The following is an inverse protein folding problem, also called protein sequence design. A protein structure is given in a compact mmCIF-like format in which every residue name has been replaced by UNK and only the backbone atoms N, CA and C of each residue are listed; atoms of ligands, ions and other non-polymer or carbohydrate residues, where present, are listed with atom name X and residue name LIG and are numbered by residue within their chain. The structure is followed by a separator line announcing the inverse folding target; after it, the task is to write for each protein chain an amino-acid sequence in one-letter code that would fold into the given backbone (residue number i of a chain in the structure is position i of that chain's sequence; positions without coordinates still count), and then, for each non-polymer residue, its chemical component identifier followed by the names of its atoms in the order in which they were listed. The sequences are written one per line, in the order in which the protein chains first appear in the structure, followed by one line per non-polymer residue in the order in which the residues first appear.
data_IF_324408276316
#
_entry.id   IF_324408276316
#
_cell.length_a   1.000
_cell.length_b   1.000
_cell.length_c   1.000
_cell.angle_alpha   90.00
_cell.angle_beta   90.00
_cell.angle_gamma   90.00
#
_symmetry.space_group_name_H-M   'P 1'
#
loop_
_entity.id
_entity.type
_entity.pdbx_description
1 polymer ?
#
# COMPACT_ATOMS: atom_id res chain seq x y z
N UNK A 1 -40.21 78.61 12.52
CA UNK A 1 -39.10 78.29 11.42
C UNK A 1 -38.38 77.02 11.48
N UNK A 2 -38.78 75.77 12.16
CA UNK A 2 -38.22 74.46 11.96
C UNK A 2 -37.94 73.57 11.11
N UNK A 3 -36.66 73.36 10.73
CA UNK A 3 -36.27 72.42 9.55
C UNK A 3 -36.10 70.53 10.13
N UNK A 4 -37.19 69.74 9.74
CA UNK A 4 -36.88 68.67 10.36
C UNK A 4 -35.97 67.60 9.29
N UNK A 5 -35.12 67.19 10.02
CA UNK A 5 -34.22 66.20 9.51
C UNK A 5 -34.62 64.85 9.51
N UNK A 6 -35.27 64.22 8.19
CA UNK A 6 -35.27 62.92 8.46
C UNK A 6 -33.96 61.74 8.21
N UNK A 7 -33.79 61.08 9.44
CA UNK A 7 -32.71 60.37 9.22
C UNK A 7 -33.03 58.98 8.60
N UNK A 8 -32.71 58.52 7.10
CA UNK A 8 -33.24 57.20 6.72
C UNK A 8 -31.94 56.14 7.26
N UNK A 9 -32.59 55.33 8.12
CA UNK A 9 -31.40 54.29 8.67
C UNK A 9 -31.16 52.86 7.51
N UNK A 10 -30.16 52.81 7.25
CA UNK A 10 -29.79 51.53 5.79
C UNK A 10 -29.78 50.52 7.21
N UNK A 11 -30.63 49.64 6.92
CA UNK A 11 -30.22 47.98 7.64
C UNK A 11 -29.44 47.31 6.45
N UNK A 12 -28.27 47.30 7.04
CA UNK A 12 -27.28 46.45 5.86
C UNK A 12 -27.35 44.97 6.46
N UNK A 13 -27.99 44.10 6.04
CA UNK A 13 -27.95 42.92 6.27
C UNK A 13 -26.82 42.08 5.95
N UNK A 14 -25.69 41.90 6.63
CA UNK A 14 -24.73 41.20 6.46
C UNK A 14 -25.48 39.80 6.28
N UNK A 15 -25.14 38.78 5.14
CA UNK A 15 -25.67 37.66 5.14
C UNK A 15 -24.14 36.83 5.20
N UNK A 16 -24.04 35.94 6.34
CA UNK A 16 -23.17 35.42 6.70
C UNK A 16 -22.88 33.79 6.09
N UNK A 17 -22.29 33.75 5.02
CA UNK A 17 -22.03 32.92 4.27
C UNK A 17 -21.05 31.40 5.12
N UNK A 18 -21.28 30.69 5.57
CA UNK A 18 -21.28 29.05 6.56
C UNK A 18 -20.68 28.06 5.56
N UNK A 19 -19.16 28.41 4.76
CA UNK A 19 -18.87 27.79 3.42
C UNK A 19 -18.48 26.64 4.40
N UNK A 20 -19.48 25.77 4.14
CA UNK A 20 -18.98 24.07 4.70
C UNK A 20 -17.21 23.91 4.18
N UNK A 21 -16.42 24.18 4.79
CA UNK A 21 -14.94 23.40 4.08
C UNK A 21 -15.04 22.39 4.56
N UNK A 22 -16.12 21.22 3.59
CA UNK A 22 -15.81 19.58 3.56
C UNK A 22 -14.03 19.68 3.72
N UNK A 23 -13.77 18.86 4.77
CA UNK A 23 -12.23 18.83 5.13
C UNK A 23 -11.57 17.83 4.17
N UNK A 24 -11.06 17.69 3.35
CA UNK A 24 -10.74 16.57 2.20
C UNK A 24 -9.77 15.74 3.63
N UNK A 25 -9.77 15.06 4.17
CA UNK A 25 -9.04 13.78 4.72
C UNK A 25 -7.66 12.81 3.81
N UNK A 26 -6.89 14.47 4.11
CA UNK A 26 -5.58 13.84 3.50
C UNK A 26 -5.21 12.45 4.12
N UNK A 27 -4.84 11.51 3.05
CA UNK A 27 -3.81 10.54 3.66
C UNK A 27 -2.94 10.98 4.09
N UNK A 28 -2.92 10.55 5.69
CA UNK A 28 -1.53 11.17 6.76
C UNK A 28 -0.08 10.45 5.76
N UNK A 29 0.82 11.02 5.56
CA UNK A 29 2.00 10.99 4.68
C UNK A 29 2.98 9.58 5.29
N UNK A 30 3.18 8.62 4.52
CA UNK A 30 4.27 7.61 5.39
C UNK A 30 5.28 8.31 6.47
N UNK A 31 5.64 7.85 7.36
CA UNK A 31 6.77 7.91 7.80
C UNK A 31 7.85 7.76 7.47
N UNK A 32 8.13 6.99 6.44
CA UNK A 32 8.99 6.41 5.69
C UNK A 32 8.99 6.93 4.57
N UNK A 33 10.04 7.36 4.15
CA UNK A 33 10.95 8.23 2.92
C UNK A 33 10.58 6.93 1.90
N UNK A 34 10.50 6.82 1.11
CA UNK A 34 10.68 5.97 -0.15
C UNK A 34 11.15 6.84 -1.44
N UNK A 35 12.35 6.15 -2.21
CA UNK A 35 12.85 6.70 -2.94
C UNK A 35 12.17 6.39 -4.68
N UNK A 36 12.08 7.59 -5.11
CA UNK A 36 11.17 7.85 -6.36
C UNK A 36 11.44 6.49 -7.00
N UNK A 37 12.22 6.20 -7.22
CA UNK A 37 12.77 5.08 -8.70
C UNK A 37 13.77 4.41 -7.95
N UNK A 38 13.50 3.07 -8.50
CA UNK A 38 14.83 2.22 -8.01
C UNK A 38 15.59 1.21 -9.30
N UNK A 39 16.21 -0.28 -9.17
CA UNK A 39 16.37 -0.71 -10.57
C UNK A 39 16.53 -1.91 -9.76
N UNK A 40 15.51 -3.07 -10.27
CA UNK A 40 15.39 -4.36 -10.43
C UNK A 40 16.22 -5.18 -11.42
N UNK A 41 17.06 -5.98 -11.43
CA UNK A 41 17.90 -6.94 -12.60
C UNK A 41 17.55 -6.03 -13.81
N UNK A 42 18.62 -4.66 -13.48
CA UNK A 42 18.78 -4.11 -14.34
C UNK A 42 17.72 -2.79 -15.76
N UNK A 43 16.47 -3.17 -14.91
CA UNK A 43 14.42 -2.48 -15.15
C UNK A 43 14.56 -1.35 -14.18
N UNK A 44 14.45 -0.45 -14.67
CA UNK A 44 14.13 1.23 -13.89
C UNK A 44 12.57 0.80 -13.25
N UNK A 45 12.33 0.64 -11.93
CA UNK A 45 11.09 0.86 -11.51
C UNK A 45 10.75 2.23 -11.23
N UNK A 46 9.78 3.18 -11.05
CA UNK A 46 9.37 4.27 -10.50
C UNK A 46 8.22 3.50 -9.29
N UNK A 47 8.30 4.71 -8.22
CA UNK A 47 7.38 4.71 -7.06
C UNK A 47 5.47 4.74 -7.74
N UNK A 48 4.98 3.95 -7.88
CA UNK A 48 3.66 3.69 -8.18
C UNK A 48 2.65 4.69 -6.94
N UNK A 49 3.23 4.18 -5.97
CA UNK A 49 2.21 4.86 -4.97
C UNK A 49 3.01 4.52 -3.20
N UNK A 50 2.56 5.07 -2.67
CA UNK A 50 3.33 4.61 -1.02
C UNK A 50 2.32 4.94 0.29
N UNK A 51 1.84 4.16 1.10
CA UNK A 51 0.80 4.51 1.95
C UNK A 51 1.50 3.33 3.41
N UNK A 52 0.31 4.14 4.80
CA UNK A 52 0.48 3.60 6.06
C UNK A 52 -0.70 2.62 6.21
N UNK A 53 -0.54 1.46 6.24
CA UNK A 53 -1.12 -0.05 6.62
C UNK A 53 -1.69 0.48 8.58
N UNK A 54 -2.88 0.49 8.51
CA UNK A 54 -3.23 1.17 9.88
C UNK A 54 -3.96 -0.46 9.99
N UNK A 55 -4.02 -0.87 11.51
CA UNK A 55 -4.57 -1.93 11.93
C UNK A 55 -5.55 -1.32 13.33
N UNK A 56 -7.18 -0.53 12.86
CA UNK A 56 -7.89 0.11 13.85
C UNK A 56 -6.86 1.68 13.84
N UNK A 57 -6.43 2.08 15.14
CA UNK A 57 -5.97 3.11 14.97
C UNK A 57 -4.29 2.85 14.85
N UNK A 58 -3.87 1.49 15.11
CA UNK A 58 -2.29 1.66 14.72
C UNK A 58 -1.87 1.72 13.55
N UNK A 59 -0.75 2.03 13.08
CA UNK A 59 0.37 2.42 12.20
C UNK A 59 0.79 0.63 12.64
N UNK A 60 1.02 -0.30 11.38
CA UNK A 60 1.81 -1.38 11.30
C UNK A 60 2.82 -1.37 10.74
N UNK A 61 2.93 -0.93 9.39
CA UNK A 61 3.86 -0.79 8.43
C UNK A 61 3.67 0.14 7.53
N UNK A 62 4.28 1.14 6.91
CA UNK A 62 4.98 1.57 5.69
C UNK A 62 4.96 0.91 4.34
N UNK A 63 4.51 0.89 3.25
CA UNK A 63 4.30 0.38 2.12
C UNK A 63 4.63 1.27 0.53
N UNK A 64 5.38 1.08 -0.08
CA UNK A 64 5.88 1.30 -1.22
C UNK A 64 5.30 0.43 -2.75
N UNK A 65 4.87 0.48 -3.71
CA UNK A 65 4.90 -0.13 -4.89
C UNK A 65 6.01 0.10 -5.83
N UNK A 66 6.85 -0.25 -6.38
CA UNK A 66 7.45 -0.15 -7.69
C UNK A 66 6.78 -0.92 -8.82
N UNK A 67 6.95 -0.18 -10.01
CA UNK A 67 5.93 -0.61 -11.26
C UNK A 67 7.02 0.01 -12.73
N UNK A 68 6.98 -0.39 -14.01
CA UNK A 68 7.57 0.18 -15.02
C UNK A 68 7.43 1.07 -15.27
N UNK A 69 5.58 1.47 -14.92
CA UNK A 69 4.79 2.43 -15.52
C UNK A 69 3.73 2.61 -14.22
N UNK A 70 3.40 4.01 -14.14
CA UNK A 70 2.32 4.60 -13.42
C UNK A 70 0.76 3.79 -13.82
N UNK A 71 0.23 2.96 -12.97
CA UNK A 71 -1.20 2.62 -12.76
C UNK A 71 -2.13 3.05 -11.85
N UNK A 72 -3.23 3.24 -12.27
CA UNK A 72 -4.19 3.44 -10.98
C UNK A 72 -5.04 2.79 -10.60
N UNK A 73 -5.32 1.58 -11.12
CA UNK A 73 -6.22 0.64 -10.90
C UNK A 73 -5.89 -0.69 -10.53
N UNK A 74 -6.29 -1.70 -9.89
CA UNK A 74 -5.79 -3.10 -10.06
C UNK A 74 -5.68 -3.70 -10.75
N UNK A 75 -6.84 -3.78 -11.63
CA UNK A 75 -6.89 -4.90 -13.30
C UNK A 75 -5.02 -4.16 -13.89
N UNK A 76 -5.31 -2.60 -14.16
CA UNK A 76 -4.04 -2.29 -14.77
C UNK A 76 -2.65 -2.91 -14.41
N UNK A 77 -2.71 -3.01 -12.92
CA UNK A 77 -1.48 -3.42 -12.14
C UNK A 77 -1.03 -4.82 -12.14
N UNK A 78 -2.51 -5.68 -12.30
CA UNK A 78 -2.33 -7.30 -12.31
C UNK A 78 -1.64 -7.55 -13.73
N UNK A 79 -2.34 -6.64 -14.77
CA UNK A 79 -1.92 -6.90 -15.89
C UNK A 79 -0.26 -6.64 -16.52
N UNK A 80 -0.15 -5.63 -15.86
CA UNK A 80 1.21 -4.73 -16.16
C UNK A 80 2.25 -5.81 -16.39
N UNK A 81 3.13 -6.13 -17.66
CA UNK A 81 4.55 -6.62 -17.35
C UNK A 81 5.47 -6.33 -16.71
N UNK A 82 6.50 -7.09 -16.43
CA UNK A 82 7.82 -6.49 -16.23
C UNK A 82 7.96 -6.47 -14.59
N UNK A 83 8.88 -6.55 -14.19
CA UNK A 83 9.46 -6.31 -12.58
C UNK A 83 8.58 -5.59 -12.10
N UNK A 84 8.16 -5.90 -10.53
CA UNK A 84 7.46 -4.93 -9.38
C UNK A 84 8.15 -5.27 -8.19
N UNK A 85 8.18 -4.55 -7.50
CA UNK A 85 8.59 -4.95 -5.93
C UNK A 85 7.62 -3.93 -5.12
N UNK A 86 7.49 -4.58 -4.05
CA UNK A 86 6.56 -3.97 -2.75
C UNK A 86 7.68 -3.94 -1.89
N UNK A 87 7.82 -2.76 -1.43
CA UNK A 87 8.92 -2.68 -0.14
C UNK A 87 7.99 -1.98 0.95
N UNK A 88 8.47 -2.38 2.40
CA UNK A 88 7.77 -2.11 3.47
C UNK A 88 8.58 -1.33 4.70
N UNK A 89 8.26 -1.21 5.19
CA UNK A 89 9.01 -0.83 6.97
C UNK A 89 8.44 -0.75 7.99
N UNK A 90 8.39 -1.51 8.45
CA UNK A 90 7.79 -2.13 9.77
C UNK A 90 7.22 -0.46 10.91
N UNK A 91 6.76 -0.38 11.40
CA UNK A 91 6.07 0.86 12.11
C UNK A 91 5.94 0.52 13.61
N UNK A 92 5.88 -0.61 13.97
CA UNK A 92 5.92 -1.59 15.14
C UNK A 92 6.18 -2.75 14.97
N UNK A 93 6.67 -3.44 16.13
CA UNK A 93 7.10 -4.84 16.12
C UNK A 93 5.92 -5.76 15.76
N UNK A 94 6.62 -6.49 14.76
CA UNK A 94 5.77 -7.67 14.35
C UNK A 94 6.06 -8.91 13.98
N UNK A 95 5.73 -10.12 14.59
CA UNK A 95 6.03 -11.24 14.99
C UNK A 95 6.14 -11.59 13.67
N UNK A 96 7.21 -12.57 13.24
CA UNK A 96 6.99 -13.50 12.43
C UNK A 96 6.37 -14.09 12.16
N UNK A 97 6.28 -14.87 12.91
CA UNK A 97 4.46 -16.25 12.58
C UNK A 97 3.41 -15.17 11.81
N UNK A 98 3.50 -14.18 12.93
CA UNK A 98 2.24 -13.19 12.69
C UNK A 98 2.14 -12.45 11.06
N UNK A 99 3.31 -12.45 10.74
CA UNK A 99 3.29 -11.36 9.31
C UNK A 99 3.39 -13.16 8.26
N UNK A 100 3.40 -13.89 8.16
CA UNK A 100 3.54 -14.81 7.23
C UNK A 100 2.02 -15.98 7.61
N UNK A 101 1.26 -15.29 8.79
CA UNK A 101 0.05 -15.72 8.63
C UNK A 101 -0.83 -15.13 8.01
N UNK A 102 -0.62 -13.84 8.07
CA UNK A 102 -1.72 -12.55 7.55
C UNK A 102 -1.05 -12.37 6.12
N UNK A 103 -0.28 -12.52 5.39
CA UNK A 103 0.01 -12.72 3.83
C UNK A 103 -0.69 -13.73 3.44
N UNK A 104 -0.50 -15.24 3.70
CA UNK A 104 -1.12 -16.38 3.12
C UNK A 104 -2.49 -16.14 3.65
N UNK A 105 -3.31 -15.37 4.91
CA UNK A 105 -4.71 -15.05 4.80
C UNK A 105 -5.15 -14.50 3.86
N UNK A 106 -4.46 -13.26 3.58
CA UNK A 106 -5.10 -12.33 2.42
C UNK A 106 -4.48 -12.78 1.20
N UNK A 107 -4.08 -13.71 0.70
CA UNK A 107 -3.82 -14.32 -0.70
C UNK A 107 -4.81 -15.25 -0.86
N UNK A 108 -5.02 -15.67 0.18
CA UNK A 108 -6.55 -16.98 0.28
C UNK A 108 -7.98 -16.25 0.20
N UNK A 109 -7.81 -15.02 0.81
CA UNK A 109 -9.52 -13.98 0.96
C UNK A 109 -9.32 -13.58 -0.73
N UNK A 110 -7.81 -13.33 -1.29
CA UNK A 110 -8.25 -12.88 -2.57
C UNK A 110 -8.30 -13.70 -3.88
N UNK A 111 -8.39 -15.03 -3.90
CA UNK A 111 -7.77 -15.93 -4.53
C UNK A 111 -8.54 -17.62 -4.49
N UNK A 112 -9.07 -17.41 -5.87
CA UNK A 112 -9.91 -19.26 -5.87
C UNK A 112 -8.87 -20.34 -5.24
N UNK A 113 -9.75 -21.36 -4.74
CA UNK A 113 -8.99 -22.61 -4.33
C UNK A 113 -8.18 -23.20 -4.71
N UNK A 114 -8.53 -23.63 -6.15
CA UNK A 114 -8.03 -24.35 -6.94
C UNK A 114 -6.31 -23.63 -6.84
N UNK A 115 -6.47 -21.94 -7.11
CA UNK A 115 -5.02 -21.40 -7.61
C UNK A 115 -4.32 -21.05 -6.07
N UNK A 116 -4.72 -21.08 -4.87
CA UNK A 116 -4.00 -21.25 -4.25
C UNK A 116 -3.66 -22.68 -3.93
N UNK A 117 -4.29 -24.06 -4.01
CA UNK A 117 -4.06 -25.53 -3.92
C UNK A 117 -2.56 -25.54 -4.83
N UNK A 118 -2.66 -24.87 -5.94
CA UNK A 118 -1.29 -24.08 -7.10
C UNK A 118 -0.13 -24.30 -6.31
N UNK A 119 -0.28 -22.64 -5.92
CA UNK A 119 1.01 -22.30 -5.39
C UNK A 119 1.01 -22.46 -3.91
N UNK A 120 0.68 -23.32 -3.31
CA UNK A 120 1.27 -24.06 -2.02
C UNK A 120 2.14 -24.02 -1.11
N UNK A 121 3.21 -24.34 -2.58
CA UNK A 121 4.83 -24.75 -2.16
C UNK A 121 5.08 -23.48 -1.93
N UNK A 122 5.40 -22.46 -2.86
CA UNK A 122 5.69 -21.14 -2.81
C UNK A 122 4.34 -20.52 -1.72
N UNK A 123 3.90 -20.29 -1.25
CA UNK A 123 2.80 -20.09 -0.13
C UNK A 123 3.42 -20.56 1.70
N UNK A 124 4.16 -21.77 1.31
CA UNK A 124 4.89 -22.13 2.74
C UNK A 124 6.08 -21.56 2.48
N UNK A 125 7.18 -21.59 1.36
CA UNK A 125 7.71 -21.03 1.51
C UNK A 125 8.31 -19.33 1.55
N UNK A 126 7.05 -18.77 1.54
CA UNK A 126 6.78 -16.99 1.98
C UNK A 126 6.74 -17.18 3.89
N UNK A 127 5.55 -18.70 4.30
CA UNK A 127 5.62 -18.46 5.73
C UNK A 127 6.55 -18.50 6.19
N UNK A 128 7.78 -19.30 5.30
CA UNK A 128 9.51 -19.71 6.25
C UNK A 128 10.24 -18.61 6.54
N UNK A 129 9.82 -17.71 5.26
CA UNK A 129 10.74 -16.95 5.20
C UNK A 129 10.76 -15.74 6.67
N UNK A 130 9.37 -15.25 6.77
CA UNK A 130 8.94 -14.75 7.73
C UNK A 130 8.86 -15.05 9.17
N UNK A 131 8.41 -16.63 9.14
CA UNK A 131 8.63 -17.37 10.82
C UNK A 131 10.01 -17.68 11.16
N UNK A 132 10.93 -17.96 9.89
CA UNK A 132 12.22 -17.84 10.57
C UNK A 132 12.57 -16.99 11.21
N UNK A 133 11.98 -15.43 11.11
CA UNK A 133 12.59 -14.84 12.36
C UNK A 133 11.74 -14.26 13.38
N UNK A 134 12.26 -14.39 14.35
CA UNK A 134 11.03 -14.05 15.47
C UNK A 134 10.77 -12.96 15.36
N UNK A 135 10.81 -11.51 14.91
CA UNK A 135 10.02 -10.17 14.94
C UNK A 135 10.87 -8.99 13.83
N UNK A 136 10.12 -8.08 13.37
CA UNK A 136 10.38 -7.46 12.39
C UNK A 136 10.43 -6.09 13.93
N UNK A 137 11.39 -5.36 13.91
CA UNK A 137 11.44 -4.29 14.84
C UNK A 137 11.32 -2.91 14.14
N UNK A 138 10.53 -1.86 14.65
CA UNK A 138 10.16 -0.48 14.23
C UNK A 138 11.49 -0.21 13.78
N UNK A 139 11.13 0.49 12.02
CA UNK A 139 12.44 1.01 11.17
C UNK A 139 12.67 -0.16 10.11
N UNK A 140 12.85 -1.73 10.63
CA UNK A 140 13.44 -2.48 9.97
C UNK A 140 12.52 -2.85 8.96
N UNK A 141 13.63 -3.10 7.58
CA UNK A 141 12.27 -3.06 6.13
C UNK A 141 12.73 -4.66 5.76
N UNK A 142 11.74 -5.12 4.77
CA UNK A 142 11.18 -6.07 4.38
C UNK A 142 11.29 -5.90 2.85
N UNK A 143 11.23 -6.74 1.73
CA UNK A 143 10.61 -6.49 0.70
C UNK A 143 10.01 -7.75 0.04
N UNK A 144 9.22 -7.68 -1.21
CA UNK A 144 9.30 -8.77 -2.07
C UNK A 144 9.11 -8.24 -4.00
N UNK A 145 9.93 -8.80 -4.44
CA UNK A 145 11.03 -8.50 -5.66
C UNK A 145 10.20 -9.87 -6.46
N UNK A 146 9.44 -9.21 -7.68
CA UNK A 146 9.18 -10.47 -8.68
C UNK A 146 10.01 -10.07 -10.06
N UNK A 147 10.28 -11.29 -10.50
CA UNK A 147 10.85 -10.68 -12.08
C UNK A 147 10.36 -11.77 -12.69
N UNK A 148 9.52 -11.39 -13.94
CA UNK A 148 8.86 -12.33 -14.98
C UNK A 148 9.85 -13.47 -15.49
N UNK A 149 9.66 -14.56 -15.03
CA UNK A 149 10.13 -15.93 -15.45
C UNK A 149 11.01 -16.32 -14.61
N UNK A 150 11.19 -15.40 -13.39
CA UNK A 150 12.15 -15.80 -12.06
C UNK A 150 11.51 -16.20 -11.09
N UNK A 151 10.73 -15.18 -11.17
CA UNK A 151 9.50 -15.91 -9.31
C UNK A 151 9.61 -14.46 -8.55
N UNK A 152 9.31 -14.49 -7.47
CA UNK A 152 9.28 -13.78 -6.07
C UNK A 152 10.64 -14.36 -5.36
N UNK A 153 11.32 -13.14 -5.15
CA UNK A 153 12.55 -12.92 -4.28
C UNK A 153 11.57 -12.22 -2.74
N UNK A 154 11.64 -13.02 -1.65
CA UNK A 154 11.83 -12.00 -0.56
C UNK A 154 13.03 -11.43 0.34
N UNK A 155 12.84 -10.30 0.41
CA UNK A 155 13.85 -10.05 1.38
C UNK A 155 13.86 -9.37 2.67
N UNK A 156 14.53 -9.53 3.49
CA UNK A 156 14.47 -9.26 4.87
C UNK A 156 16.16 -8.57 5.81
N UNK A 157 15.59 -7.08 5.92
CA UNK A 157 16.85 -6.21 5.68
C UNK A 157 17.68 -6.14 4.91
N UNK A 158 17.38 -5.98 3.41
CA UNK A 158 18.15 -5.81 2.09
C UNK A 158 18.97 -7.01 1.79
N UNK A 159 18.66 -8.17 2.42
CA UNK A 159 19.14 -9.68 2.15
C UNK A 159 17.85 -10.34 1.64
N UNK A 160 18.24 -10.85 0.89
CA UNK A 160 17.07 -11.79 -0.10
C UNK A 160 17.56 -13.65 0.92
N UNK A 161 16.44 -14.03 0.72
CA UNK A 161 16.11 -14.77 1.75
C UNK A 161 15.90 -16.32 1.05
N UNK A 162 16.86 -16.54 0.21
CA UNK A 162 17.23 -17.65 -1.24
C UNK A 162 16.72 -17.31 -2.07
N UNK A 163 16.24 -18.58 -3.12
CA UNK A 163 15.83 -18.05 -4.27
C UNK A 163 14.73 -17.91 -4.67
N UNK A 164 14.39 -17.26 -5.68
CA UNK A 164 12.43 -16.96 -6.02
C UNK A 164 11.88 -18.35 -6.01
N UNK A 165 10.54 -18.05 -5.66
CA UNK A 165 9.52 -19.10 -5.52
C UNK A 165 8.25 -18.10 -6.63
N UNK A 166 7.74 -19.02 -6.78
CA UNK A 166 6.26 -19.24 -7.73
C UNK A 166 6.66 -18.40 -9.25
N UNK A 167 5.58 -18.30 -9.62
CA UNK A 167 5.25 -17.74 -11.06
C UNK A 167 4.78 -16.20 -10.83
N UNK A 168 4.37 -15.78 -12.04
CA UNK A 168 3.26 -14.71 -12.58
C UNK A 168 1.48 -14.97 -11.28
N UNK A 169 1.53 -16.10 -11.58
CA UNK A 169 -0.17 -15.97 -10.80
C UNK A 169 0.22 -16.06 -9.44
N UNK A 170 1.36 -16.96 -9.02
CA UNK A 170 1.81 -16.34 -7.07
C UNK A 170 1.66 -14.74 -7.05
N UNK A 171 2.36 -14.33 -7.54
CA UNK A 171 3.26 -12.94 -7.73
C UNK A 171 1.74 -12.25 -7.67
N UNK A 172 0.67 -12.64 -8.74
CA UNK A 172 -0.48 -11.63 -8.76
C UNK A 172 -1.36 -11.50 -7.66
N UNK A 173 -1.21 -13.14 -6.45
CA UNK A 173 -1.75 -13.39 -5.28
C UNK A 173 -1.28 -13.05 -3.90
N UNK A 174 -0.01 -12.41 -4.34
CA UNK A 174 0.86 -11.95 -2.77
C UNK A 174 0.44 -10.15 -3.43
N UNK A 175 -0.20 -9.95 -4.71
CA UNK A 175 -0.50 -8.36 -4.56
C UNK A 175 -1.68 -7.96 -4.08
N UNK A 176 -2.71 -8.94 -4.76
CA UNK A 176 -4.12 -8.90 -4.28
C UNK A 176 -4.22 -8.60 -2.90
N UNK A 177 -2.96 -9.24 -1.73
CA UNK A 177 -3.23 -9.29 -0.46
C UNK A 177 -3.60 -7.75 -0.21
N UNK A 178 -2.97 -6.48 -1.05
CA UNK A 178 -2.92 -5.41 -0.66
C UNK A 178 -4.23 -4.45 -2.11
N UNK A 179 -4.37 -4.93 -3.25
CA UNK A 179 -5.02 -4.27 -4.25
C UNK A 179 -6.07 -5.31 -4.54
N UNK A 180 -6.68 -7.00 -3.92
CA UNK A 180 -7.81 -7.25 -4.31
C UNK A 180 -9.43 -6.72 -3.81
N UNK A 181 -10.03 -7.31 -4.13
CA UNK A 181 -11.46 -7.28 -3.52
C UNK A 181 -11.90 -7.08 -1.89
N UNK A 182 -11.05 -8.13 -1.36
CA UNK A 182 -10.76 -7.71 -0.01
C UNK A 182 -9.60 -7.46 0.68
N UNK A 183 -8.72 -6.14 0.60
CA UNK A 183 -7.26 -5.95 0.66
C UNK A 183 -7.04 -5.47 1.82
N UNK A 184 -5.89 -5.52 2.80
CA UNK A 184 -5.26 -5.72 4.16
C UNK A 184 -6.04 -4.55 4.80
N UNK A 185 -6.17 -3.19 3.77
CA UNK A 185 -6.32 -1.98 4.34
C UNK A 185 -7.04 -1.21 2.96
N UNK A 186 -8.27 -0.34 2.99
CA UNK A 186 -8.64 -0.02 1.98
C UNK A 186 -7.80 1.61 1.59
N UNK A 187 -7.40 2.80 2.51
CA UNK A 187 -6.90 3.40 2.23
C UNK A 187 -5.08 3.11 2.07
N UNK A 188 -4.36 2.34 2.05
CA UNK A 188 -3.36 1.53 1.83
C UNK A 188 -4.12 1.18 0.38
N UNK A 189 -4.46 0.51 -0.17
CA UNK A 189 -4.81 0.33 -1.48
C UNK A 189 -4.84 1.46 -2.38
N UNK A 190 -5.65 2.41 -1.86
CA UNK A 190 -5.88 3.54 -2.66
C UNK A 190 -4.40 4.44 -2.92
N UNK A 191 -3.71 4.64 -1.53
CA UNK A 191 -2.68 5.22 -2.03
C UNK A 191 -1.05 4.61 -2.90
N UNK A 192 -1.40 2.80 -2.55
CA UNK A 192 -0.41 2.60 -3.86
C UNK A 192 -0.96 2.54 -5.00
N UNK A 193 -2.27 2.81 -5.76
CA UNK A 193 -2.88 2.84 -6.77
C UNK A 193 -3.00 4.55 -6.70
N UNK A 194 -2.19 5.24 -6.01
CA UNK A 194 -2.17 6.78 -6.42
C UNK A 194 -3.52 7.45 -6.80
N UNK A 195 -4.34 7.04 -6.16
CA UNK A 195 -6.23 7.14 -5.85
C UNK A 195 -6.30 7.94 -4.65
N UNK A 196 -5.18 8.42 -4.15
CA UNK A 196 -5.26 9.71 -2.74
C UNK A 196 -6.09 10.89 -3.15
N UNK A 197 -7.10 11.01 -2.71
CA UNK A 197 -7.60 12.28 -3.34
C UNK A 197 -7.01 13.49 -2.32
N UNK A 198 -6.48 14.01 -3.28
CA UNK A 198 -5.60 15.29 -3.01
C UNK A 198 -6.69 16.16 -1.83
#
# INVERSE_FOLDING_TARGET
MFRTVTTTSRLAAALLAFGLAAGAALAAPTSTKFEPQMEVQGTKLQLNGAGTRYKAIFKVYDMGLYTTKKVTNAAELLALPGPKRLQFTALRELPGTDLGRLFLKGMNDNSPKDRVQRHALASTRLIEVFSGRSKMLPGESFAMEFVPGKGTTFYILGKAQGEPVGDDEFFQMVLKIWVGESPADHLLRDALLGQDKE
#
